data_IF_527733859526
#
_entry.id   IF_527733859526
#
_cell.length_a   1.000
_cell.length_b   1.000
_cell.length_c   1.000
_cell.angle_alpha   90.00
_cell.angle_beta   90.00
_cell.angle_gamma   90.00
#
_symmetry.space_group_name_H-M   'P 1'
#
loop_
_entity.id
_entity.type
_entity.pdbx_description
1 polymer ?
#
# COMPACT_ATOMS: atom_id res chain seq x y z
N UNK A 1 -21.81 -0.12 -6.90
CA UNK A 1 -20.65 -0.26 -6.63
C UNK A 1 -20.00 1.25 -6.21
N UNK A 2 -19.32 1.76 -5.15
CA UNK A 2 -18.90 2.97 -4.47
C UNK A 2 -17.35 2.99 -5.53
N UNK A 3 -16.94 4.32 -6.16
CA UNK A 3 -16.47 4.74 -6.64
C UNK A 3 -15.45 5.21 -5.20
N UNK A 4 -13.72 5.31 -5.46
CA UNK A 4 -13.31 5.66 -4.48
C UNK A 4 -12.87 7.31 -5.52
N UNK A 5 -13.10 8.04 -4.74
CA UNK A 5 -13.06 9.50 -5.51
C UNK A 5 -11.89 10.83 -4.34
N UNK A 6 -11.33 10.36 -3.47
CA UNK A 6 -10.20 10.94 -2.95
C UNK A 6 -9.28 10.70 -3.45
N UNK A 7 -8.42 12.09 -2.95
CA UNK A 7 -6.83 12.08 -3.45
C UNK A 7 -5.87 11.98 -1.83
N UNK A 8 -5.05 11.60 -1.98
CA UNK A 8 -3.97 11.89 -1.33
C UNK A 8 -2.52 11.85 -1.86
N UNK A 9 -1.65 12.71 -0.57
CA UNK A 9 -0.47 12.96 -0.77
C UNK A 9 0.33 11.81 -1.70
N UNK A 10 -0.13 10.68 -1.13
CA UNK A 10 0.91 9.59 -1.70
C UNK A 10 -0.13 8.67 -1.98
N UNK A 11 0.32 7.42 -3.38
CA UNK A 11 -0.14 6.76 -3.59
C UNK A 11 0.79 5.82 -3.89
N UNK A 12 1.10 4.46 -3.11
CA UNK A 12 1.62 3.34 -2.86
C UNK A 12 1.22 2.02 -4.04
N UNK A 13 1.49 2.28 -4.88
CA UNK A 13 1.11 1.05 -5.94
C UNK A 13 2.33 -0.57 -5.09
N UNK A 14 1.55 -1.68 -5.06
CA UNK A 14 2.53 -2.58 -4.48
C UNK A 14 1.99 -4.09 -5.38
N UNK A 15 3.20 -4.79 -5.73
CA UNK A 15 3.02 -6.35 -6.74
C UNK A 15 3.95 -7.00 -5.60
N UNK A 16 3.04 -7.92 -5.14
CA UNK A 16 3.09 -9.00 -4.18
C UNK A 16 3.11 -10.52 -4.79
N UNK A 17 4.24 -11.13 -4.58
CA UNK A 17 4.52 -12.07 -5.07
C UNK A 17 4.86 -13.16 -3.52
N UNK A 18 5.22 -14.40 -3.92
CA UNK A 18 5.01 -15.54 -3.04
C UNK A 18 7.12 -15.07 -2.10
N UNK A 19 7.50 -14.02 -2.29
CA UNK A 19 8.93 -13.86 -1.64
C UNK A 19 9.00 -12.69 -1.65
N UNK A 20 8.57 -11.99 -2.80
CA UNK A 20 9.08 -10.48 -3.13
C UNK A 20 8.07 -9.64 -2.94
N UNK A 21 8.53 -7.96 -2.86
CA UNK A 21 7.45 -7.15 -2.50
C UNK A 21 7.68 -6.00 -3.75
N UNK A 22 7.40 -5.99 -4.72
CA UNK A 22 7.71 -4.53 -5.62
C UNK A 22 6.82 -3.64 -4.87
N UNK A 23 7.15 -2.10 -4.75
CA UNK A 23 6.50 -1.29 -4.22
C UNK A 23 7.10 0.09 -5.19
N UNK A 24 6.03 1.00 -5.57
CA UNK A 24 6.04 2.04 -6.46
C UNK A 24 5.62 3.09 -5.16
N UNK A 25 6.31 4.04 -4.59
CA UNK A 25 4.97 5.49 -4.48
C UNK A 25 5.20 6.62 -5.24
N UNK A 26 4.04 7.35 -5.52
CA UNK A 26 4.41 8.49 -6.03
C UNK A 26 3.66 9.54 -5.63
N UNK A 27 4.00 10.98 -6.12
CA UNK A 27 3.54 12.25 -5.34
C UNK A 27 2.00 12.70 -6.12
N UNK A 28 1.71 13.47 -5.33
CA UNK A 28 0.39 14.01 -6.50
C UNK A 28 1.02 14.90 -7.77
N UNK A 29 2.12 14.66 -7.84
CA UNK A 29 2.54 15.23 -9.52
C UNK A 29 2.96 14.18 -10.04
N UNK A 30 2.25 12.86 -9.59
CA UNK A 30 2.56 11.65 -10.35
C UNK A 30 4.52 11.09 -10.10
N UNK A 31 5.26 11.93 -9.82
CA UNK A 31 6.62 11.71 -9.88
C UNK A 31 6.88 10.10 -8.41
N UNK A 32 7.47 9.50 -8.89
CA UNK A 32 8.10 8.17 -8.14
C UNK A 32 9.15 8.71 -7.27
N UNK A 33 8.81 8.80 -5.73
CA UNK A 33 9.60 9.43 -4.60
C UNK A 33 9.79 7.65 -4.12
N UNK A 34 9.52 6.53 -4.18
CA UNK A 34 10.22 5.78 -4.09
C UNK A 34 9.83 4.59 -5.10
N UNK A 35 11.26 3.93 -5.28
CA UNK A 35 10.53 2.49 -6.33
C UNK A 35 11.98 1.55 -5.19
N UNK A 36 11.28 -0.06 -4.86
CA UNK A 36 11.88 -0.73 -4.03
C UNK A 36 11.39 -2.01 -4.55
N UNK A 37 11.93 -2.99 -4.15
CA UNK A 37 12.20 -4.45 -4.45
C UNK A 37 12.18 -5.06 -2.29
N UNK A 38 11.39 -5.55 -2.05
CA UNK A 38 11.54 -5.75 -0.29
C UNK A 38 11.24 -7.61 -0.49
N UNK A 39 11.65 -8.28 0.47
CA UNK A 39 11.29 -9.35 0.98
C UNK A 39 9.39 -9.10 1.15
N UNK A 40 8.43 -10.05 1.03
CA UNK A 40 7.41 -10.05 1.14
C UNK A 40 6.78 -10.10 2.45
N UNK A 41 7.11 -9.03 3.64
CA UNK A 41 7.16 -9.37 4.74
C UNK A 41 6.45 -8.13 5.53
N UNK A 42 5.83 -7.66 6.47
CA UNK A 42 5.44 -6.35 7.36
C UNK A 42 6.63 -5.64 7.51
N UNK A 43 7.55 -6.11 8.12
CA UNK A 43 8.43 -5.04 8.94
C UNK A 43 9.31 -4.60 7.93
N UNK A 44 9.66 -5.22 6.25
CA UNK A 44 10.68 -4.11 4.99
C UNK A 44 9.62 -3.11 5.03
N UNK A 45 8.38 -3.98 5.00
CA UNK A 45 7.23 -2.85 4.39
C UNK A 45 7.16 -1.81 5.17
N UNK A 46 6.53 -2.26 6.30
CA UNK A 46 6.53 -0.86 7.17
C UNK A 46 7.39 0.04 7.58
N UNK A 47 8.96 0.05 7.45
CA UNK A 47 9.88 0.52 7.54
C UNK A 47 9.90 1.31 6.03
N UNK A 48 10.19 1.04 4.82
CA UNK A 48 9.41 1.66 3.83
C UNK A 48 9.12 3.01 3.41
N UNK A 49 7.76 2.23 4.09
CA UNK A 49 6.61 3.57 3.90
C UNK A 49 6.57 4.45 5.17
N UNK A 50 7.10 4.25 6.01
CA UNK A 50 7.48 5.03 7.11
C UNK A 50 7.72 6.37 7.20
N UNK A 51 8.06 7.32 5.91
CA UNK A 51 8.10 8.61 5.66
C UNK A 51 7.03 9.01 5.11
N UNK A 52 5.96 8.13 4.30
CA UNK A 52 4.95 8.60 3.74
C UNK A 52 4.23 8.11 4.36
N UNK A 53 3.70 7.66 5.73
CA UNK A 53 2.45 7.12 6.69
C UNK A 53 1.53 8.68 6.81
N UNK A 54 1.92 9.70 6.52
CA UNK A 54 1.00 11.02 7.06
C UNK A 54 -0.93 10.77 6.20
N UNK A 55 -0.42 10.63 4.91
CA UNK A 55 -1.45 10.73 3.96
C UNK A 55 -1.00 9.80 2.59
N UNK A 56 -1.49 8.47 3.12
CA UNK A 56 -1.25 7.09 2.38
C UNK A 56 -1.82 6.36 1.72
N UNK A 57 -2.49 6.35 0.52
CA UNK A 57 -3.08 4.68 0.03
C UNK A 57 -2.09 3.75 -0.34
N UNK A 58 -2.73 2.92 -0.24
CA UNK A 58 -1.81 1.49 -0.56
C UNK A 58 -2.91 0.89 -1.64
N UNK A 59 -2.68 0.21 -3.15
CA UNK A 59 -3.28 -0.25 -4.13
C UNK A 59 -2.25 -1.92 -3.90
N UNK A 60 -3.35 -2.70 -3.58
CA UNK A 60 -2.22 -3.90 -4.08
C UNK A 60 -2.64 -4.92 -5.49
N UNK A 61 -1.68 -4.88 -5.90
CA UNK A 61 -1.91 -6.21 -7.07
C UNK A 61 -1.47 -7.55 -6.40
N UNK A 62 -2.03 -8.39 -6.12
CA UNK A 62 -1.62 -9.92 -5.97
C UNK A 62 -2.06 -11.10 -6.48
N UNK A 63 -2.02 -12.25 -6.62
CA UNK A 63 -2.46 -13.25 -7.01
C UNK A 63 -3.10 -14.14 -5.32
N UNK A 64 -2.47 -14.58 -4.48
CA UNK A 64 -2.71 -15.18 -3.23
C UNK A 64 -2.73 -14.62 -2.09
N UNK A 65 -1.62 -13.55 -1.81
CA UNK A 65 -1.22 -13.29 -0.49
C UNK A 65 -1.29 -12.21 0.32
N UNK A 66 -1.82 -11.31 0.16
CA UNK A 66 -2.32 -9.94 0.49
C UNK A 66 -2.98 -10.03 2.51
N UNK A 67 -3.55 -10.56 2.47
CA UNK A 67 -4.50 -10.42 3.61
C UNK A 67 -3.55 -9.85 5.10
N UNK A 68 -1.79 -10.50 5.21
CA UNK A 68 -1.03 -9.44 6.24
C UNK A 68 -1.14 -8.48 5.75
N UNK A 69 -1.04 -7.84 4.55
CA UNK A 69 -0.78 -6.12 4.02
C UNK A 69 -2.10 -5.41 4.55
N UNK A 70 -3.50 -6.48 4.70
CA UNK A 70 -4.46 -5.39 5.33
C UNK A 70 -4.29 -5.77 6.35
N UNK A 71 -3.78 -6.79 7.28
CA UNK A 71 -3.93 -6.50 8.71
C UNK A 71 -2.96 -5.45 9.26
N UNK A 72 -2.49 -4.90 8.82
CA UNK A 72 -1.92 -3.56 8.56
C UNK A 72 -2.18 -2.42 9.24
N UNK A 73 -3.67 -2.13 8.35
CA UNK A 73 -4.86 -1.00 8.46
C UNK A 73 -5.30 -0.72 9.58
N UNK A 74 -5.83 -0.52 9.90
CA UNK A 74 -6.31 0.78 12.16
C UNK A 74 -7.52 0.27 11.29
N UNK A 75 -8.51 -0.55 12.03
CA UNK A 75 -9.77 -0.48 11.89
C UNK A 75 -10.41 -2.19 11.02
N UNK A 76 -10.36 -2.84 11.45
CA UNK A 76 -10.58 -4.27 11.36
C UNK A 76 -12.58 -4.38 10.73
N UNK A 77 -12.97 -3.22 11.03
CA UNK A 77 -14.75 -2.98 10.43
C UNK A 77 -15.30 -2.48 9.10
N UNK A 78 -14.28 -2.25 8.34
CA UNK A 78 -14.69 -1.72 7.06
C UNK A 78 -14.12 -2.62 6.36
N UNK A 79 -14.94 -3.78 6.53
CA UNK A 79 -15.27 -4.96 4.83
C UNK A 79 -15.22 -4.07 3.80
N UNK A 80 -14.08 -4.32 3.11
CA UNK A 80 -14.00 -4.19 1.34
C UNK A 80 -14.84 -3.39 0.41
N UNK A 81 -14.59 -1.69 1.38
CA UNK A 81 -14.75 -0.64 0.59
C UNK A 81 -14.10 0.55 -0.31
N UNK A 82 -12.87 0.45 1.15
CA UNK A 82 -11.80 1.79 0.84
C UNK A 82 -10.45 1.54 0.74
N UNK A 83 -9.82 2.24 0.13
CA UNK A 83 -8.20 1.98 0.31
C UNK A 83 -7.67 1.63 2.02
N UNK A 84 -6.90 1.14 1.90
CA UNK A 84 -6.06 0.56 3.40
C UNK A 84 -4.95 1.61 3.42
N UNK A 85 -5.17 2.49 4.77
CA UNK A 85 -4.48 3.57 5.19
C UNK A 85 -3.36 2.65 6.24
N UNK A 86 -1.97 2.91 6.10
CA UNK A 86 -1.31 2.08 6.74
C UNK A 86 0.03 2.88 7.09
#
# INVERSE_FOLDING_TARGET
>A
MRFYTQTHQHVCGVDLHIKTLYLCILNPAGEIVLHSNLPAKPKPFLKAIKPFRGDLVVGAECMFSWYWLADLCPGRDQVYSGPCFV
#
